data_IF_541045544011
#
_entry.id   IF_541045544011
#
_cell.length_a   1.000
_cell.length_b   1.000
_cell.length_c   1.000
_cell.angle_alpha   90.00
_cell.angle_beta   90.00
_cell.angle_gamma   90.00
#
_symmetry.space_group_name_H-M   'P 1'
#
loop_
_entity.id
_entity.type
_entity.pdbx_description
1 polymer ?
#
# COMPACT_ATOMS: atom_id res chain seq x y z
N UNK A 1 -15.93 24.38 -17.91
CA UNK A 1 -16.02 23.24 -18.59
C UNK A 1 -14.99 22.53 -17.60
N UNK A 2 -13.93 22.87 -16.86
CA UNK A 2 -13.19 21.68 -16.23
C UNK A 2 -14.19 20.69 -15.36
N UNK A 3 -15.31 21.81 -14.30
CA UNK A 3 -16.15 20.55 -13.37
C UNK A 3 -16.67 19.73 -14.08
N UNK A 4 -17.17 19.98 -14.88
CA UNK A 4 -18.03 18.51 -15.96
C UNK A 4 -17.28 17.54 -16.33
N UNK A 5 -15.91 17.90 -16.55
CA UNK A 5 -14.90 16.54 -17.39
C UNK A 5 -14.75 16.23 -16.10
N UNK A 6 -14.45 16.53 -14.63
CA UNK A 6 -13.95 15.87 -13.63
C UNK A 6 -15.23 14.92 -12.85
N UNK A 7 -16.73 15.70 -13.30
CA UNK A 7 -17.75 15.05 -13.07
C UNK A 7 -18.21 13.00 -14.03
N UNK A 8 -17.64 14.21 -14.82
CA UNK A 8 -17.60 12.90 -16.18
C UNK A 8 -17.13 11.40 -16.00
N UNK A 9 -15.55 12.14 -15.93
CA UNK A 9 -14.55 11.17 -15.51
C UNK A 9 -14.75 10.35 -13.64
N UNK A 10 -15.59 11.20 -12.99
CA UNK A 10 -15.84 10.43 -11.25
C UNK A 10 -17.09 9.53 -11.83
N UNK A 11 -17.88 10.01 -12.85
CA UNK A 11 -19.33 8.66 -12.77
C UNK A 11 -18.29 7.58 -13.68
N UNK A 12 -17.83 7.83 -14.96
CA UNK A 12 -17.14 6.87 -15.31
C UNK A 12 -16.62 5.67 -14.35
N UNK A 13 -15.70 6.36 -13.71
CA UNK A 13 -15.26 5.77 -12.78
C UNK A 13 -15.96 4.73 -11.35
N UNK A 14 -17.27 5.77 -11.14
CA UNK A 14 -18.25 4.86 -10.50
C UNK A 14 -18.73 4.16 -11.44
N UNK A 15 -18.92 3.89 -12.65
CA UNK A 15 -19.94 2.66 -13.08
C UNK A 15 -18.96 1.50 -13.60
N UNK A 16 -17.85 1.81 -13.19
CA UNK A 16 -16.49 0.57 -13.46
C UNK A 16 -16.63 0.01 -12.05
N UNK A 17 -16.86 0.85 -10.96
CA UNK A 17 -16.77 0.30 -9.71
C UNK A 17 -18.49 -0.26 -9.11
N UNK A 18 -19.19 -0.65 -9.78
CA UNK A 18 -20.32 -0.66 -9.27
C UNK A 18 -20.33 -2.59 -9.22
N UNK A 19 -19.20 -3.07 -9.43
CA UNK A 19 -19.13 -4.75 -9.18
C UNK A 19 -17.70 -4.82 -8.33
N UNK A 20 -17.93 -5.97 -7.21
CA UNK A 20 -17.09 -5.93 -6.45
C UNK A 20 -15.69 -6.52 -6.69
N UNK A 21 -16.04 -7.26 -8.34
CA UNK A 21 -14.57 -8.04 -8.67
C UNK A 21 -13.91 -6.96 -9.56
N UNK A 22 -14.69 -6.13 -10.46
CA UNK A 22 -13.92 -4.72 -11.18
C UNK A 22 -13.19 -3.80 -9.90
N UNK A 23 -13.86 -3.86 -8.86
CA UNK A 23 -13.18 -2.86 -7.95
C UNK A 23 -12.00 -3.57 -7.18
N UNK A 24 -11.67 -4.38 -7.26
CA UNK A 24 -10.70 -5.15 -6.72
C UNK A 24 -9.33 -5.35 -7.82
N UNK A 25 -9.69 -5.74 -9.31
CA UNK A 25 -8.94 -5.17 -10.54
C UNK A 25 -8.25 -3.81 -10.43
N UNK A 26 -9.51 -3.07 -10.43
CA UNK A 26 -9.27 -1.66 -10.72
C UNK A 26 -8.12 -0.74 -9.38
N UNK A 27 -7.92 -1.83 -8.53
CA UNK A 27 -7.13 -1.34 -7.72
C UNK A 27 -5.61 -1.72 -8.04
N UNK A 28 -5.66 -3.35 -8.06
CA UNK A 28 -4.51 -3.81 -8.70
C UNK A 28 -4.10 -3.36 -9.84
N UNK A 29 -4.74 -3.07 -10.75
CA UNK A 29 -3.92 -2.17 -12.18
C UNK A 29 -3.52 -0.81 -11.91
N UNK A 30 -3.85 -0.08 -11.00
CA UNK A 30 -3.75 1.30 -10.80
C UNK A 30 -2.41 1.07 -9.94
N UNK A 31 -1.71 0.30 -9.02
CA UNK A 31 -0.90 -0.21 -8.47
C UNK A 31 0.00 -0.88 -9.72
N UNK A 32 0.01 -1.36 -10.59
CA UNK A 32 0.57 -2.02 -11.80
C UNK A 32 0.96 -0.63 -12.75
N UNK A 33 -0.41 0.34 -12.74
CA UNK A 33 0.14 1.52 -13.70
C UNK A 33 1.33 2.57 -12.92
N UNK A 34 1.03 2.70 -11.95
CA UNK A 34 2.11 3.25 -10.57
C UNK A 34 3.54 2.81 -10.73
N UNK A 35 4.00 1.24 -10.47
CA UNK A 35 4.64 0.62 -11.19
C UNK A 35 5.68 0.74 -12.13
N UNK A 36 4.60 1.05 -13.21
CA UNK A 36 5.28 1.12 -15.09
C UNK A 36 5.50 2.05 -15.01
N UNK A 37 4.79 3.67 -13.99
CA UNK A 37 5.60 5.08 -14.28
C UNK A 37 6.95 5.18 -13.08
N UNK A 38 6.93 4.17 -12.43
CA UNK A 38 8.13 4.46 -11.35
C UNK A 38 9.23 3.21 -12.14
N UNK A 39 8.80 2.67 -13.60
CA UNK A 39 9.88 1.65 -14.30
C UNK A 39 10.41 0.51 -13.35
N UNK A 40 9.43 -0.03 -12.22
CA UNK A 40 9.03 -1.22 -11.39
C UNK A 40 8.92 -2.14 -12.52
N UNK A 41 9.97 -3.34 -12.16
CA UNK A 41 9.91 -4.79 -13.59
C UNK A 41 9.28 -5.99 -12.71
N UNK A 42 7.89 -6.43 -13.39
CA UNK A 42 7.42 -7.92 -12.35
C UNK A 42 8.61 -8.93 -12.46
N UNK A 43 8.98 -9.54 -11.47
CA UNK A 43 10.40 -10.27 -11.18
C UNK A 43 11.75 -9.89 -11.06
N UNK A 44 11.62 -8.99 -11.07
CA UNK A 44 12.86 -8.24 -10.62
C UNK A 44 12.58 -7.38 -9.37
N UNK A 45 11.81 -6.63 -9.38
CA UNK A 45 11.31 -5.37 -8.10
C UNK A 45 10.43 -5.78 -7.01
N UNK A 46 9.37 -6.48 -7.67
CA UNK A 46 8.41 -7.39 -7.58
C UNK A 46 7.97 -8.13 -7.71
N UNK A 47 6.87 -9.68 -7.32
CA UNK A 47 6.38 -10.32 -8.18
C UNK A 47 4.60 -10.03 -7.33
N UNK A 48 3.72 -10.50 -8.43
CA UNK A 48 2.28 -10.47 -7.90
C UNK A 48 1.42 -11.52 -8.14
N UNK A 49 0.59 -11.76 -6.70
CA UNK A 49 0.22 -13.23 -6.30
C UNK A 49 0.98 -13.84 -6.01
N UNK A 50 2.26 -13.60 -5.43
CA UNK A 50 2.94 -14.98 -5.63
C UNK A 50 2.38 -15.81 -4.09
N UNK A 51 2.75 -17.23 -4.56
CA UNK A 51 2.37 -17.99 -3.70
C UNK A 51 3.14 -18.28 -2.30
N UNK A 52 3.16 -17.90 -1.29
CA UNK A 52 3.40 -18.32 0.45
C UNK A 52 3.70 -19.91 0.81
N UNK A 53 4.55 -19.91 1.63
CA UNK A 53 4.76 -21.18 2.00
C UNK A 53 2.99 -21.86 2.70
N UNK A 54 2.78 -21.05 3.02
CA UNK A 54 1.05 -21.27 3.72
C UNK A 54 0.16 -21.43 2.53
N UNK A 55 0.24 -21.29 1.18
CA UNK A 55 -0.62 -21.51 0.01
C UNK A 55 -1.48 -19.95 0.26
N UNK A 56 -1.14 -19.04 0.94
CA UNK A 56 -1.85 -17.28 0.87
C UNK A 56 -0.97 -16.89 -0.28
N UNK A 57 -2.02 -15.56 -0.78
CA UNK A 57 -1.17 -15.25 -1.86
C UNK A 57 -1.30 -13.77 -1.39
N UNK A 58 -0.26 -12.51 -1.30
CA UNK A 58 -0.12 -11.29 -1.67
C UNK A 58 -0.81 -10.45 -3.18
N UNK A 59 -1.35 -9.69 -3.17
CA UNK A 59 -1.46 -8.69 -4.30
C UNK A 59 -0.40 -8.45 -4.87
N UNK A 60 0.49 -7.93 -3.91
CA UNK A 60 2.09 -7.91 -4.45
C UNK A 60 3.04 -7.56 -3.66
N UNK A 61 4.14 -8.28 -4.23
CA UNK A 61 5.13 -8.76 -3.16
C UNK A 61 6.28 -7.87 -3.61
N UNK A 62 7.00 -7.11 -3.37
CA UNK A 62 8.31 -6.20 -3.27
C UNK A 62 9.51 -6.76 -2.66
N UNK A 63 10.79 -6.83 -3.59
CA UNK A 63 11.85 -7.31 -3.46
C UNK A 63 12.39 -5.85 -2.67
N UNK A 64 13.38 -6.43 -1.00
CA UNK A 64 13.86 -5.90 -0.76
C UNK A 64 15.50 -6.20 -0.62
N UNK A 65 16.73 -5.22 -0.17
CA UNK A 65 17.62 -6.06 0.17
C UNK A 65 18.03 -7.31 1.60
N UNK A 66 19.16 -8.11 1.29
CA UNK A 66 18.97 -9.16 1.71
C UNK A 66 18.45 -9.74 1.46
N UNK A 67 17.15 -10.34 0.92
CA UNK A 67 16.51 -11.16 0.24
C UNK A 67 15.15 -10.79 1.22
N UNK A 68 15.22 -10.06 1.51
CA UNK A 68 13.79 -9.34 2.26
C UNK A 68 12.56 -9.38 1.41
N UNK A 69 11.19 -9.18 1.69
CA UNK A 69 10.26 -8.93 1.05
C UNK A 69 9.06 -7.68 2.00
N UNK A 70 8.65 -7.03 1.16
CA UNK A 70 7.13 -6.85 1.58
C UNK A 70 5.71 -6.98 0.98
N UNK A 71 4.61 -7.50 1.56
CA UNK A 71 3.63 -7.72 1.32
C UNK A 71 2.70 -6.72 1.32
N UNK A 72 1.89 -6.74 0.12
CA UNK A 72 0.78 -5.52 -0.16
C UNK A 72 -0.19 -6.20 -0.53
N UNK A 73 -1.52 -5.92 0.14
CA UNK A 73 -2.83 -6.07 -0.17
C UNK A 73 -3.56 -5.04 -0.60
N UNK A 74 -3.75 -4.88 -1.80
CA UNK A 74 -4.85 -3.81 -3.00
C UNK A 74 -6.53 -3.87 -2.46
N UNK A 75 -6.70 -4.86 -1.93
CA UNK A 75 -8.39 -5.36 -1.52
C UNK A 75 -8.95 -4.38 -0.40
N UNK A 76 -9.46 -3.28 -1.04
CA UNK A 76 -10.10 -1.90 0.25
C UNK A 76 -11.70 -2.22 -0.39
N UNK A 77 -12.55 -2.31 1.28
CA UNK A 77 -14.09 -1.65 1.34
C UNK A 77 -14.14 -0.59 0.36
N UNK A 78 -14.29 -0.91 -0.61
CA UNK A 78 -14.40 0.82 -1.72
C UNK A 78 -16.38 1.30 -1.01
N UNK A 79 -17.12 -0.15 -1.30
CA UNK A 79 -18.51 -0.09 -1.43
C UNK A 79 -19.37 1.04 -0.59
N UNK A 80 -18.73 0.77 0.52
CA UNK A 80 -19.51 1.75 1.72
C UNK A 80 -19.09 2.84 1.39
N UNK A 81 -17.74 3.47 0.99
CA UNK A 81 -17.53 4.50 1.04
C UNK A 81 -18.05 5.50 -0.17
N UNK A 82 -18.41 4.41 -1.23
CA UNK A 82 -19.02 4.85 -2.42
C UNK A 82 -20.52 5.72 -2.11
N UNK A 83 -21.40 4.62 -1.30
CA UNK A 83 -22.27 5.59 -0.50
C UNK A 83 -21.94 6.39 0.15
N UNK A 84 -21.53 6.68 0.97
CA UNK A 84 -21.39 7.99 1.68
C UNK A 84 -20.81 9.14 0.89
N UNK A 85 -20.09 8.79 -0.54
CA UNK A 85 -19.68 10.19 -1.59
C UNK A 85 -21.24 10.47 -1.88
N UNK A 86 -21.53 9.41 -2.49
CA UNK A 86 -23.59 10.13 -2.69
C UNK A 86 -23.96 10.72 -2.30
N UNK A 87 -24.41 10.32 -0.80
CA UNK A 87 -24.71 11.11 -0.01
C UNK A 87 -24.43 12.42 0.43
N UNK A 88 -22.61 12.64 0.26
CA UNK A 88 -22.55 13.95 0.07
C UNK A 88 -22.43 14.81 -0.57
N UNK A 89 -22.37 14.14 -2.05
CA UNK A 89 -23.10 14.85 -3.20
C UNK A 89 -24.61 15.44 -3.19
N UNK A 90 -25.60 14.33 -2.72
CA UNK A 90 -26.51 14.53 -2.33
C UNK A 90 -26.92 15.85 -1.44
N UNK A 91 -26.33 16.19 -0.80
CA UNK A 91 -26.41 17.20 0.43
C UNK A 91 -25.35 18.71 -0.34
N UNK A 92 -25.56 18.73 -1.07
CA UNK A 92 -24.71 19.81 -2.15
C UNK A 92 -25.64 20.43 -2.90
N UNK A 93 -26.79 19.37 -2.86
CA UNK A 93 -28.32 20.07 -3.70
C UNK A 93 -28.62 21.19 -2.94
N UNK A 94 -29.03 22.50 -3.04
CA UNK A 94 -29.67 23.68 -2.65
C UNK A 94 -31.02 23.49 -2.63
N UNK A 95 -31.49 22.84 -3.20
CA UNK A 95 -32.96 22.49 -3.13
C UNK A 95 -33.62 22.43 -2.21
N UNK A 96 -32.63 21.52 -1.48
CA UNK A 96 -33.42 20.67 -0.38
C UNK A 96 -33.78 21.51 1.03
N UNK A 97 -34.59 21.21 1.67
CA UNK A 97 -34.92 21.62 3.24
C UNK A 97 -34.21 21.53 4.35
N UNK A 98 -34.26 22.09 5.47
CA UNK A 98 -33.63 21.93 6.18
C UNK A 98 -33.50 20.68 6.94
N UNK A 99 -35.03 19.84 7.23
CA UNK A 99 -35.30 18.82 8.01
C UNK A 99 -34.39 17.36 6.87
N UNK A 100 -34.60 17.69 5.36
CA UNK A 100 -33.50 16.58 4.91
C UNK A 100 -32.23 16.82 4.43
N UNK A 101 -31.61 17.94 4.77
CA UNK A 101 -30.49 18.35 4.70
C UNK A 101 -29.77 17.84 6.51
N UNK A 102 -30.46 17.74 7.49
CA UNK A 102 -30.62 17.64 8.70
C UNK A 102 -30.21 16.18 8.30
N UNK A 103 -31.29 14.81 7.90
CA UNK A 103 -31.51 13.75 8.13
C UNK A 103 -30.43 13.15 7.19
N UNK A 104 -29.99 13.98 5.65
CA UNK A 104 -28.91 13.45 4.95
C UNK A 104 -27.31 13.46 5.85
N UNK A 105 -27.42 14.61 6.30
CA UNK A 105 -26.33 14.69 7.26
C UNK A 105 -26.04 13.30 9.03
N UNK A 106 -27.38 12.99 9.13
CA UNK A 106 -26.83 12.14 10.19
C UNK A 106 -26.97 10.69 9.57
N UNK A 107 -27.34 10.76 8.45
CA UNK A 107 -27.07 9.49 7.54
C UNK A 107 -25.58 9.01 7.53
N UNK A 108 -24.74 10.10 7.14
CA UNK A 108 -23.62 10.12 6.60
C UNK A 108 -22.73 10.29 7.57
N UNK A 109 -23.05 10.63 8.79
CA UNK A 109 -22.25 10.34 10.17
C UNK A 109 -22.43 8.79 10.80
N UNK A 110 -23.57 8.32 10.64
CA UNK A 110 -23.81 6.92 11.23
C UNK A 110 -22.97 5.93 10.08
N UNK A 111 -22.83 6.12 8.54
CA UNK A 111 -22.80 5.45 7.79
C UNK A 111 -20.37 5.51 7.64
N UNK A 112 -20.36 6.98 8.06
CA UNK A 112 -19.17 7.21 8.08
C UNK A 112 -18.65 6.02 9.23
N UNK A 113 -18.91 6.10 10.51
CA UNK A 113 -19.08 5.21 11.94
C UNK A 113 -18.62 3.99 11.53
N UNK A 114 -19.79 3.45 10.72
CA UNK A 114 -20.09 1.83 10.84
C UNK A 114 -19.11 1.86 9.71
N UNK A 115 -18.58 2.83 8.66
CA UNK A 115 -17.48 2.15 7.69
C UNK A 115 -16.15 2.02 8.57
N UNK A 116 -15.48 2.89 9.09
CA UNK A 116 -14.31 2.70 10.24
C UNK A 116 -14.62 1.70 11.31
N UNK A 117 -15.60 1.81 11.76
CA UNK A 117 -15.94 0.46 13.19
C UNK A 117 -15.82 -0.92 12.37
N UNK A 118 -16.42 -0.60 11.18
CA UNK A 118 -16.79 -2.49 10.77
C UNK A 118 -15.36 -2.90 9.66
N UNK A 119 -16.04 -2.28 8.25
CA UNK A 119 -15.18 -2.23 7.42
C UNK A 119 -14.29 -2.37 7.38
N UNK A 120 -13.16 -1.25 7.96
CA UNK A 120 -11.81 -0.56 7.72
C UNK A 120 -11.27 -1.42 9.12
N UNK A 121 -12.29 -1.88 9.78
CA UNK A 121 -11.51 -2.33 11.51
C UNK A 121 -11.29 -4.11 10.37
N UNK A 122 -12.18 -4.54 9.89
CA UNK A 122 -12.23 -5.86 9.88
C UNK A 122 -10.92 -6.25 8.71
N UNK A 123 -11.45 -5.10 7.56
CA UNK A 123 -10.01 -5.16 6.44
C UNK A 123 -8.89 -5.07 7.43
N UNK A 124 -8.19 -4.16 8.19
CA UNK A 124 -6.77 -4.25 8.65
C UNK A 124 -6.94 -5.77 9.80
N UNK A 125 -7.63 -6.22 10.41
CA UNK A 125 -7.19 -7.28 11.15
C UNK A 125 -7.36 -8.65 10.38
N UNK A 126 -8.18 -9.03 8.97
CA UNK A 126 -7.86 -10.11 8.16
C UNK A 126 -6.88 -9.62 7.39
N UNK A 127 -5.77 -8.47 6.89
CA UNK A 127 -4.95 -8.09 6.38
C UNK A 127 -3.63 -8.62 7.51
N UNK A 128 -3.81 -8.26 8.41
CA UNK A 128 -2.62 -8.53 9.48
C UNK A 128 -2.90 -10.07 9.87
N UNK A 129 -3.74 -10.63 10.00
CA UNK A 129 -4.16 -12.56 10.20
C UNK A 129 -3.85 -13.03 9.35
N UNK A 130 -3.44 -12.62 8.09
CA UNK A 130 -3.12 -13.28 7.06
C UNK A 130 -1.81 -14.06 6.76
N UNK A 131 -1.79 -15.30 7.21
CA UNK A 131 -0.20 -16.29 7.21
C UNK A 131 0.51 -16.10 6.23
N UNK A 132 1.90 -15.86 6.36
CA UNK A 132 2.68 -15.90 5.68
C UNK A 132 2.91 -14.04 4.90
N UNK A 133 1.85 -13.29 5.60
CA UNK A 133 2.32 -12.10 4.98
C UNK A 133 2.84 -10.79 5.77
N UNK A 134 3.04 -11.66 7.10
CA UNK A 134 4.25 -11.11 8.06
C UNK A 134 4.80 -12.55 8.68
N UNK A 135 6.03 -12.66 8.35
CA UNK A 135 6.38 -14.38 8.07
C UNK A 135 8.15 -14.04 8.52
N UNK A 136 8.82 -14.11 9.54
CA UNK A 136 10.64 -14.01 9.23
C UNK A 136 11.26 -15.66 8.73
N UNK A 137 10.15 -16.53 9.16
CA UNK A 137 10.55 -17.21 8.27
C UNK A 137 10.64 -17.30 6.32
N UNK A 138 9.87 -16.79 5.95
CA UNK A 138 9.65 -16.27 4.40
C UNK A 138 10.36 -15.08 4.50
N UNK A 139 11.23 -14.56 5.32
CA UNK A 139 12.09 -13.38 5.10
C UNK A 139 11.10 -12.08 5.04
N UNK A 140 10.02 -12.32 5.28
CA UNK A 140 9.18 -10.66 5.08
C UNK A 140 9.60 -10.02 6.30
N UNK A 141 9.39 -8.59 5.88
CA UNK A 141 9.59 -7.27 6.75
C UNK A 141 8.68 -8.39 7.98
N UNK A 142 8.44 -6.92 8.97
CA UNK A 142 7.62 -7.22 10.16
C UNK A 142 6.06 -6.55 10.04
N UNK A 143 5.57 -6.08 9.20
CA UNK A 143 4.86 -5.56 8.67
C UNK A 143 3.97 -5.75 7.01
N UNK A 144 2.88 -5.40 6.64
CA UNK A 144 2.36 -5.65 5.95
C UNK A 144 1.62 -4.00 4.88
N UNK A 145 1.66 -4.01 3.89
CA UNK A 145 0.87 -2.88 3.52
C UNK A 145 -0.20 -3.26 3.35
N UNK A 146 -1.50 -2.22 3.38
CA UNK A 146 -2.56 -1.66 2.97
C UNK A 146 -2.84 -0.91 2.02
N UNK A 147 -3.18 -1.33 0.44
CA UNK A 147 -3.56 0.31 -0.38
C UNK A 147 -4.72 0.42 -0.77
N UNK A 148 -4.91 1.92 -0.32
CA UNK A 148 -6.00 2.84 -0.05
C UNK A 148 -6.55 3.10 -1.49
N UNK A 149 -6.73 2.67 -2.40
CA UNK A 149 -7.35 3.39 -3.90
C UNK A 149 -7.13 4.80 -4.05
N UNK A 150 -7.72 5.67 -3.06
CA UNK A 150 -7.95 6.93 -3.48
C UNK A 150 -7.52 8.07 -2.07
N UNK A 151 -6.96 8.82 -2.74
CA UNK A 151 -6.18 9.97 -1.60
C UNK A 151 -7.01 10.53 -0.39
N UNK A 152 -8.36 11.15 -0.74
CA UNK A 152 -9.49 11.52 -0.30
C UNK A 152 -9.48 10.43 0.50
N UNK A 153 -10.31 9.09 0.58
CA UNK A 153 -10.06 8.38 1.30
C UNK A 153 -8.72 8.11 2.26
N UNK A 154 -7.49 7.68 1.96
CA UNK A 154 -6.95 7.86 2.54
C UNK A 154 -6.53 9.30 3.86
N UNK A 155 -6.90 10.10 3.22
CA UNK A 155 -7.35 11.38 3.99
C UNK A 155 -7.98 11.46 5.22
N UNK A 156 -9.23 11.02 4.75
CA UNK A 156 -10.11 10.46 5.63
C UNK A 156 -9.87 9.31 6.88
N UNK A 157 -9.19 8.70 6.57
CA UNK A 157 -8.84 7.82 7.36
C UNK A 157 -7.75 8.01 7.82
N UNK A 158 -6.98 9.06 8.01
CA UNK A 158 -5.55 9.31 8.71
C UNK A 158 -6.65 10.72 9.76
N UNK A 159 -7.70 10.99 9.74
CA UNK A 159 -8.60 11.49 10.55
C UNK A 159 -9.50 11.23 11.51
N UNK A 160 -9.82 9.97 11.17
CA UNK A 160 -10.97 8.93 11.75
C UNK A 160 -10.27 8.19 12.81
N UNK A 161 -11.19 7.73 13.38
CA UNK A 161 -11.08 7.11 15.16
C UNK A 161 -11.80 5.95 14.94
N UNK A 162 -11.21 4.83 15.17
CA UNK A 162 -11.92 3.49 15.44
C UNK A 162 -12.16 3.03 17.15
N UNK A 163 -13.29 2.29 17.02
CA UNK A 163 -13.31 1.83 17.99
C UNK A 163 -13.93 2.75 19.36
N UNK A 164 -14.38 1.95 21.08
CA UNK A 164 -15.17 2.64 21.83
C UNK A 164 -13.89 3.65 22.27
N UNK A 165 -12.78 3.04 22.62
CA UNK A 165 -11.70 4.04 23.49
C UNK A 165 -10.92 5.16 22.16
N UNK A 166 -11.97 5.52 20.50
CA UNK A 166 -11.91 6.32 19.72
C UNK A 166 -10.00 6.61 19.24
N UNK A 167 -9.24 5.17 19.37
CA UNK A 167 -8.12 5.15 18.49
C UNK A 167 -8.13 5.61 17.69
N UNK A 168 -6.58 6.39 16.78
CA UNK A 168 -6.41 6.71 15.89
C UNK A 168 -6.49 5.46 14.61
N UNK A 169 -7.36 5.44 13.47
CA UNK A 169 -6.80 4.57 12.41
C UNK A 169 -5.61 3.95 12.05
N UNK A 170 -5.13 5.15 11.71
CA UNK A 170 -3.72 4.92 11.71
C UNK A 170 -2.83 4.13 12.83
N UNK A 171 -3.36 4.07 14.05
CA UNK A 171 -2.48 3.96 15.22
C UNK A 171 -2.93 2.54 15.50
N UNK A 172 -4.03 2.49 15.10
CA UNK A 172 -4.69 0.88 15.17
C UNK A 172 -4.31 0.21 14.61
N UNK A 173 -3.76 0.50 13.01
CA UNK A 173 -3.68 -0.46 12.46
C UNK A 173 -1.76 -0.83 12.24
N UNK A 174 -1.60 0.32 12.87
CA UNK A 174 0.00 -0.22 13.25
C UNK A 174 0.32 -0.43 14.41
N UNK A 175 -0.89 -0.93 15.32
CA UNK A 175 -0.41 -1.85 16.18
C UNK A 175 -0.92 -3.09 15.77
N UNK A 176 -1.42 -3.58 14.54
CA UNK A 176 -1.18 -4.72 14.01
C UNK A 176 -0.37 -5.02 12.57
N UNK A 177 0.84 -3.78 12.89
CA UNK A 177 1.63 -3.79 11.69
C UNK A 177 1.01 -3.95 10.63
N UNK A 178 -0.04 -3.12 10.18
CA UNK A 178 -0.42 -3.05 9.06
C UNK A 178 -0.22 -1.53 8.55
N UNK A 179 0.49 -1.28 7.35
CA UNK A 179 0.86 -0.01 7.43
C UNK A 179 -0.32 0.82 6.12
N UNK A 180 -0.91 1.34 6.38
CA UNK A 180 -1.60 2.24 5.31
C UNK A 180 -1.09 2.69 4.26
N UNK A 181 -0.95 2.67 3.25
CA UNK A 181 -0.66 3.35 2.03
C UNK A 181 -1.52 3.91 0.60
N UNK A 182 -1.31 5.15 0.66
CA UNK A 182 -2.02 5.73 -0.87
C UNK A 182 -1.69 5.55 -2.10
N UNK A 183 -2.00 5.89 -3.04
CA UNK A 183 -1.37 6.00 -4.58
C UNK A 183 0.35 7.01 -4.43
N UNK A 184 0.01 8.42 -3.85
CA UNK A 184 1.07 8.97 -3.45
C UNK A 184 1.87 8.20 -2.42
N UNK A 185 1.70 7.74 -1.35
CA UNK A 185 2.53 7.63 -0.22
C UNK A 185 3.00 6.31 -0.46
N UNK A 186 2.44 5.15 -1.32
CA UNK A 186 3.21 4.26 -2.31
C UNK A 186 4.66 4.48 -2.73
N UNK A 187 4.15 5.48 -3.90
CA UNK A 187 5.39 5.88 -4.59
C UNK A 187 6.46 6.08 -3.77
N UNK A 188 6.48 7.39 -2.78
CA UNK A 188 7.45 7.34 -1.73
C UNK A 188 7.88 6.40 -1.04
N UNK A 189 7.03 5.60 -0.59
CA UNK A 189 7.92 3.89 -0.46
C UNK A 189 8.63 3.57 -1.23
N UNK A 190 8.12 2.70 -2.63
CA UNK A 190 8.64 2.41 -3.17
C UNK A 190 9.93 3.05 -3.26
N UNK A 191 10.14 4.86 -3.62
CA UNK A 191 11.85 5.55 -4.00
C UNK A 191 12.43 5.23 -3.11
N UNK A 192 11.86 5.47 -2.07
CA UNK A 192 12.60 5.14 -0.71
C UNK A 192 13.56 3.28 -0.63
N UNK A 193 12.67 2.55 -1.20
CA UNK A 193 13.08 1.14 -1.02
C UNK A 193 14.25 1.17 -2.48
N UNK A 194 14.26 2.08 -3.60
CA UNK A 194 14.49 1.78 -4.39
C UNK A 194 16.08 2.30 -4.31
N UNK A 195 16.19 3.79 -3.65
CA UNK A 195 17.09 4.35 -3.08
C UNK A 195 18.20 3.32 -1.83
N UNK A 196 17.29 2.45 -0.96
CA UNK A 196 18.19 1.83 -0.24
C UNK A 196 18.39 0.23 -0.91
N UNK A 197 17.89 0.17 -2.03
CA UNK A 197 18.56 -0.89 -3.09
C UNK A 197 19.82 -0.65 -3.53
N UNK A 198 20.00 0.40 -4.07
CA UNK A 198 21.19 1.19 -4.85
C UNK A 198 22.64 1.26 -4.00
N UNK A 199 21.86 2.26 -2.85
CA UNK A 199 22.98 1.80 -1.44
C UNK A 199 23.21 0.56 -0.81
N UNK A 200 22.89 -0.52 -0.46
CA UNK A 200 23.06 -1.65 -0.38
C UNK A 200 24.11 -2.34 -1.51
N UNK A 201 23.64 -2.22 -3.03
CA UNK A 201 24.28 -2.55 -3.73
C UNK A 201 25.80 -1.81 -3.92
N UNK A 202 25.69 -0.95 -3.64
CA UNK A 202 27.41 0.45 -3.61
C UNK A 202 28.33 -0.19 -2.53
N UNK A 203 27.39 -0.52 -1.41
CA UNK A 203 28.12 -0.83 -0.10
C UNK A 203 29.17 -2.63 -0.53
N UNK A 204 28.09 -3.03 -1.13
CA UNK A 204 28.80 -4.84 -0.98
C UNK A 204 29.57 -4.48 -2.41
N UNK A 205 29.34 -3.65 -3.06
CA UNK A 205 30.14 -3.58 -4.32
C UNK A 205 32.00 -2.91 -3.91
N UNK A 206 32.03 -1.91 -3.02
CA UNK A 206 32.68 -1.90 -2.04
C UNK A 206 33.43 -2.52 -1.57
N UNK A 207 32.75 -3.80 -0.65
CA UNK A 207 33.50 -4.79 -0.16
C UNK A 207 33.84 -6.10 -0.66
N UNK A 208 33.79 -5.62 -1.99
CA UNK A 208 34.20 -6.83 -2.65
C UNK A 208 35.08 -6.31 -3.59
N UNK A 209 35.32 -5.12 -4.22
CA UNK A 209 36.33 -4.91 -4.33
C UNK A 209 37.68 -4.27 -3.06
N UNK A 210 37.42 -3.69 -1.85
CA UNK A 210 38.20 -4.11 -0.88
C UNK A 210 38.97 -5.27 -0.23
N UNK A 211 38.23 -6.56 -0.89
CA UNK A 211 38.76 -7.75 -0.41
C UNK A 211 39.46 -7.97 -1.63
N UNK A 212 39.10 -7.90 -2.76
CA UNK A 212 39.61 -8.37 -3.74
C UNK A 212 41.16 -7.80 -3.56
N UNK A 213 41.21 -6.27 -3.67
CA UNK A 213 42.36 -5.65 -3.60
C UNK A 213 43.70 -6.40 -2.32
N UNK A 214 43.21 -6.54 -1.31
CA UNK A 214 43.71 -7.16 -0.44
C UNK A 214 44.59 -8.48 -0.63
N UNK A 215 43.57 -9.57 -1.63
CA UNK A 215 43.98 -10.70 -2.03
C UNK A 215 45.12 -10.37 -3.39
N UNK A 216 44.34 -9.68 -3.92
CA UNK A 216 45.81 -8.90 -5.06
C UNK A 216 47.43 -8.46 -3.89
N UNK A 217 47.29 -7.82 -3.10
CA UNK A 217 47.92 -7.22 -2.18
C UNK A 217 49.20 -8.58 -1.40
N UNK A 218 48.11 -9.57 -1.27
CA UNK A 218 48.89 -10.40 -0.63
C UNK A 218 49.77 -11.79 -1.48
N UNK A 219 49.61 -11.60 -2.84
CA UNK A 219 50.04 -12.21 -3.95
C UNK A 219 51.05 -11.52 -4.15
N UNK A 220 50.81 -10.35 -4.61
CA UNK A 220 52.15 -9.62 -5.20
C UNK A 220 53.46 -9.66 -3.27
N UNK A 221 52.94 -9.65 -2.56
CA UNK A 221 53.99 -10.02 -1.47
C UNK A 221 54.44 -11.38 -1.31
N UNK A 222 53.73 -12.54 -1.24
CA UNK A 222 54.22 -13.79 -1.79
C UNK A 222 55.44 -14.01 -3.14
N UNK A 223 54.78 -13.22 -3.97
CA UNK A 223 55.73 -12.99 -5.32
C UNK A 223 57.57 -12.23 -4.72
N UNK A 224 57.19 -11.79 -4.33
CA UNK A 224 58.62 -10.64 -3.57
C UNK A 224 59.29 -11.59 -2.95
N UNK A 225 58.79 -12.25 -1.93
CA UNK A 225 59.10 -13.72 -0.84
C UNK A 225 59.82 -14.49 -1.49
N UNK A 226 59.40 -15.24 -2.85
CA UNK A 226 59.71 -15.73 -3.43
C UNK A 226 61.12 -15.40 -4.31
N UNK A 227 61.24 -14.36 -5.05
CA UNK A 227 62.37 -13.37 -5.92
C UNK A 227 63.70 -13.29 -5.01
N UNK A 228 63.29 -13.23 -3.19
CA UNK A 228 64.85 -12.84 -3.16
C UNK A 228 65.25 -14.31 -2.52
#
# INVERSE_FOLDING_TARGET
MYKRQVDQQTRNLISVLNNNQSRGQWAELQVEDLLGIMEYKDGVHYETQKIMEKGTKPDFTFFLPDNKTINMDSKFPLTTYMEIAKLNRDLEDESLDEASRKQITESIKSKNRDFVDKAIKTKIDETAGREGYISSEEGTVDFVLMYVPLENLYHFLLTSEIGADRIPVIQYAFTKKVILVSPQTLMAYLETIRHSMKLFSLQTDTKNILATHEKVKNEIRKFIEYSE
#
